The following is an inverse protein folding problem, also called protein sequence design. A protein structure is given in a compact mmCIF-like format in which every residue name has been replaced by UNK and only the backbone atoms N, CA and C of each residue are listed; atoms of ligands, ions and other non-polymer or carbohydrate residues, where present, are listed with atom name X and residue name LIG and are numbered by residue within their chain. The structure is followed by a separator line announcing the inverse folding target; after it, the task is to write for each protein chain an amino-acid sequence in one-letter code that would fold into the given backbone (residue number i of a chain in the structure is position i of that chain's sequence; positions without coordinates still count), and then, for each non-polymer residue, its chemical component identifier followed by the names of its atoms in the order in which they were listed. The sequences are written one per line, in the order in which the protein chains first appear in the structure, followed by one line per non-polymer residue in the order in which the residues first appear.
data_IF_522081937843
#
_entry.id   IF_522081937843
#
_cell.length_a   1.000
_cell.length_b   1.000
_cell.length_c   1.000
_cell.angle_alpha   90.00
_cell.angle_beta   90.00
_cell.angle_gamma   90.00
#
_symmetry.space_group_name_H-M   'P 1'
#
loop_
_entity.id
_entity.type
_entity.pdbx_description
1 polymer ?
#
# COMPACT_ATOMS: atom_id res chain seq x y z
N UNK A 1 13.63 5.79 16.59
CA UNK A 1 12.62 5.75 15.17
C UNK A 1 13.60 5.42 13.86
N UNK A 2 12.73 5.15 12.99
CA UNK A 2 13.04 5.01 12.03
C UNK A 2 13.26 5.91 10.49
N UNK A 3 12.30 6.85 10.78
CA UNK A 3 11.89 7.94 9.53
C UNK A 3 13.41 8.79 9.93
N UNK A 4 14.37 9.29 9.26
CA UNK A 4 15.28 10.55 9.03
C UNK A 4 15.13 10.98 8.12
N UNK A 5 15.92 12.29 8.11
CA UNK A 5 16.38 13.40 7.26
C UNK A 5 16.83 12.30 5.57
N UNK A 6 17.14 11.36 5.46
CA UNK A 6 17.64 10.71 4.33
C UNK A 6 16.42 9.74 3.99
N UNK A 7 15.39 9.98 4.53
CA UNK A 7 13.79 8.59 4.10
C UNK A 7 12.85 9.07 3.25
N UNK A 8 13.25 8.87 2.32
CA UNK A 8 12.17 9.06 1.18
C UNK A 8 10.94 8.47 0.51
N UNK A 9 10.54 7.14 1.03
CA UNK A 9 9.75 6.39 0.67
C UNK A 9 9.50 5.50 2.06
N UNK A 10 8.26 5.24 2.59
CA UNK A 10 7.98 3.94 2.69
C UNK A 10 7.58 3.17 1.86
N UNK A 11 7.85 2.18 1.79
CA UNK A 11 7.29 0.76 1.37
C UNK A 11 5.89 -0.06 1.83
N UNK A 12 4.59 -0.03 1.54
CA UNK A 12 3.39 -0.50 1.69
C UNK A 12 3.42 -2.16 0.93
N UNK A 13 3.13 -3.08 1.51
CA UNK A 13 3.26 -4.43 0.79
C UNK A 13 1.87 -4.91 1.49
N UNK A 14 0.56 -4.90 0.62
CA UNK A 14 -0.97 -5.03 1.13
C UNK A 14 -1.77 -5.73 0.33
N UNK A 15 -2.43 -7.14 -0.05
CA UNK A 15 -1.85 -7.85 1.38
C UNK A 15 -0.54 -8.26 0.95
N UNK A 16 0.25 -8.60 2.31
CA UNK A 16 1.43 -8.74 2.47
C UNK A 16 2.28 -10.01 2.05
N UNK A 17 3.17 -9.79 0.88
CA UNK A 17 4.23 -10.94 0.71
C UNK A 17 5.52 -10.99 1.68
N UNK A 18 5.57 -12.05 2.56
CA UNK A 18 5.14 -13.02 2.83
C UNK A 18 4.45 -14.09 3.74
N UNK A 19 4.28 -12.98 4.58
CA UNK A 19 2.75 -12.79 5.43
C UNK A 19 1.09 -13.01 5.27
N UNK A 20 1.18 -12.75 4.39
CA UNK A 20 -0.35 -12.52 3.65
C UNK A 20 -1.05 -11.79 4.81
N UNK A 21 -0.46 -10.59 5.58
CA UNK A 21 -1.04 -9.50 6.51
C UNK A 21 -1.61 -8.86 5.54
N UNK A 22 -2.89 -8.01 5.91
CA UNK A 22 -3.81 -7.48 5.23
C UNK A 22 -4.12 -6.28 6.57
N UNK A 23 -4.15 -4.55 5.87
CA UNK A 23 -4.32 -3.99 7.03
C UNK A 23 -6.13 -3.17 6.80
N UNK A 24 -6.47 -2.72 8.09
CA UNK A 24 -7.71 -2.21 7.97
C UNK A 24 -8.12 -0.74 8.31
N UNK A 25 -8.55 0.00 7.74
CA UNK A 25 -8.77 1.35 7.50
C UNK A 25 -8.30 2.03 8.33
N UNK A 26 -8.77 1.43 9.84
CA UNK A 26 -8.10 2.68 11.13
C UNK A 26 -6.65 2.56 10.60
N UNK A 27 -6.13 1.16 10.65
CA UNK A 27 -4.78 0.84 11.29
C UNK A 27 -4.10 1.48 9.94
N UNK A 28 -4.41 2.24 8.91
CA UNK A 28 -3.55 2.99 7.26
C UNK A 28 -4.03 4.22 7.73
N UNK A 29 -5.23 4.97 8.51
CA UNK A 29 -5.29 6.49 9.10
C UNK A 29 -4.32 6.47 9.74
N UNK A 30 -4.05 5.56 10.88
CA UNK A 30 -2.89 5.80 11.67
C UNK A 30 -1.54 5.94 11.19
N UNK A 31 -1.24 5.14 10.33
CA UNK A 31 0.38 5.43 9.42
C UNK A 31 0.30 6.20 9.02
N UNK A 32 -1.00 7.07 8.01
CA UNK A 32 -1.32 8.23 7.60
C UNK A 32 -1.13 9.50 8.48
N UNK A 33 -1.11 9.40 9.39
CA UNK A 33 -0.97 10.16 10.61
C UNK A 33 0.72 10.46 11.10
N UNK A 34 0.92 9.57 10.61
CA UNK A 34 2.56 9.70 10.82
C UNK A 34 3.22 9.94 9.47
N UNK A 35 3.02 9.78 8.29
CA UNK A 35 3.38 10.69 6.94
C UNK A 35 2.98 12.00 7.05
N UNK A 36 1.46 12.57 7.47
CA UNK A 36 1.86 13.55 7.48
C UNK A 36 2.38 14.62 8.25
N UNK A 37 3.18 14.12 9.35
CA UNK A 37 4.27 14.82 10.26
C UNK A 37 5.56 15.09 9.33
N UNK A 38 5.58 13.97 8.21
CA UNK A 38 6.69 13.85 7.42
C UNK A 38 6.70 14.13 6.30
N UNK A 39 6.34 15.53 5.60
CA UNK A 39 5.82 15.63 3.97
C UNK A 39 6.88 15.46 3.25
N UNK A 40 8.34 15.17 3.26
CA UNK A 40 8.93 14.85 2.36
C UNK A 40 9.53 13.19 2.29
N UNK A 41 8.61 12.53 2.96
CA UNK A 41 8.33 11.34 2.92
C UNK A 41 7.23 10.38 1.72
N UNK A 42 7.13 9.93 0.96
CA UNK A 42 6.39 9.62 0.00
C UNK A 42 6.61 7.93 0.61
N UNK A 43 5.18 6.84 -0.06
CA UNK A 43 4.16 6.08 0.54
C UNK A 43 4.18 5.59 -1.04
N UNK A 44 5.00 4.30 -0.93
CA UNK A 44 4.93 3.16 -2.35
C UNK A 44 3.94 2.00 -1.80
N UNK A 45 3.10 2.16 -2.24
CA UNK A 45 1.45 0.89 -1.72
C UNK A 45 1.31 0.25 -3.10
N UNK A 46 2.44 -0.88 -2.33
CA UNK A 46 2.35 -2.21 -3.59
C UNK A 46 1.01 -2.65 -3.29
N UNK A 47 0.12 -2.74 -4.41
CA UNK A 47 -1.78 -3.33 -3.84
C UNK A 47 -1.72 -4.22 -4.43
N UNK A 48 -0.40 -4.92 -5.02
CA UNK A 48 -0.82 -6.68 -6.55
C UNK A 48 -1.68 -8.17 -5.76
N UNK A 49 -1.39 -7.94 -4.40
CA UNK A 49 -3.01 -8.67 -3.65
C UNK A 49 -4.36 -8.39 -3.68
N UNK A 50 -4.36 -6.90 -4.16
CA UNK A 50 -5.69 -6.56 -3.60
C UNK A 50 -7.50 -7.26 -3.68
N UNK A 51 -7.45 -8.28 -4.53
CA UNK A 51 -8.12 -9.26 -5.14
C UNK A 51 -8.05 -10.65 -4.19
N UNK A 52 -7.14 -10.98 -3.76
CA UNK A 52 -6.03 -12.24 -2.76
C UNK A 52 -6.75 -11.72 -1.59
N UNK A 53 -8.27 -12.14 -1.11
CA UNK A 53 -8.22 -12.20 0.59
C UNK A 53 -9.03 -13.15 1.00
N UNK A 54 -9.40 -13.02 2.34
CA UNK A 54 -9.69 -13.86 2.94
C UNK A 54 -10.46 -13.68 3.92
N UNK A 55 -11.38 -14.69 4.53
CA UNK A 55 -12.67 -14.24 5.83
C UNK A 55 -13.31 -12.94 5.59
N UNK A 56 -13.85 -13.18 4.49
CA UNK A 56 -14.46 -11.46 4.18
C UNK A 56 -14.50 -10.40 4.37
N UNK A 57 -12.54 -10.23 4.72
CA UNK A 57 -12.09 -9.06 4.87
C UNK A 57 -11.64 -8.41 3.21
N UNK A 58 -12.13 -6.87 2.87
CA UNK A 58 -11.73 -6.55 1.64
C UNK A 58 -10.41 -5.47 1.92
N UNK A 59 -9.82 -5.56 1.18
CA UNK A 59 -8.71 -4.53 0.74
C UNK A 59 -8.95 -3.25 0.64
N UNK A 60 -8.21 -2.25 1.53
CA UNK A 60 -8.38 -1.30 1.70
C UNK A 60 -7.15 -0.57 1.36
N UNK A 61 -7.04 0.63 0.51
CA UNK A 61 -6.16 1.13 -0.42
C UNK A 61 -5.80 2.10 0.69
N UNK A 62 -4.20 1.97 0.85
CA UNK A 62 -3.69 3.38 1.77
C UNK A 62 -4.38 4.73 1.32
N UNK A 63 -3.97 4.98 0.02
CA UNK A 63 -4.98 6.46 -0.65
C UNK A 63 -6.16 6.36 -0.32
N UNK A 64 -7.01 5.34 -0.15
CA UNK A 64 -8.73 5.90 0.01
C UNK A 64 -9.00 5.77 1.96
N UNK A 65 -7.76 5.41 2.44
CA UNK A 65 -7.98 5.50 4.24
C UNK A 65 -7.22 7.22 4.09
N UNK A 66 -6.61 7.76 3.65
CA UNK A 66 -5.59 8.58 3.57
C UNK A 66 -5.42 9.62 2.24
N UNK A 67 -7.43 10.20 1.61
CA UNK A 67 -7.64 10.93 0.89
C UNK A 67 -6.67 12.10 0.51
N UNK A 68 -6.38 12.82 1.21
CA UNK A 68 -5.80 14.33 1.52
C UNK A 68 -3.67 13.51 1.43
N UNK A 69 -3.47 12.90 1.36
CA UNK A 69 -1.93 12.16 1.07
C UNK A 69 -1.99 11.97 -0.39
N UNK A 70 -2.67 11.91 -0.93
CA UNK A 70 -2.44 11.94 -2.81
C UNK A 70 -1.48 12.22 -3.33
N UNK A 71 -0.51 13.61 -3.38
CA UNK A 71 0.34 13.51 -3.69
C UNK A 71 1.84 13.21 -2.99
N UNK A 72 1.68 12.48 -2.42
CA UNK A 72 2.25 11.40 -1.64
C UNK A 72 2.27 10.08 -2.04
N UNK A 73 1.77 9.84 -2.71
CA UNK A 73 1.15 8.21 -2.80
C UNK A 73 1.32 7.75 -4.11
N UNK A 74 2.22 6.42 -4.32
CA UNK A 74 2.08 6.03 -5.58
C UNK A 74 1.41 4.63 -5.49
N UNK A 75 0.39 4.41 -6.29
CA UNK A 75 -0.13 3.10 -6.31
C UNK A 75 0.92 2.15 -7.09
N UNK A 76 1.00 1.15 -6.82
CA UNK A 76 1.21 -0.02 -7.69
C UNK A 76 0.71 -1.07 -7.49
N UNK A 77 0.24 -1.78 -9.39
CA UNK A 77 -0.90 -2.84 -9.17
C UNK A 77 -0.62 -3.48 -10.78
N UNK A 78 -1.08 -4.28 -10.77
CA UNK A 78 -0.98 -5.36 -11.78
C UNK A 78 -2.15 -6.66 -12.06
N UNK A 79 -1.79 -6.91 -13.51
CA UNK A 79 -2.78 -8.23 -13.75
C UNK A 79 -2.21 -9.43 -13.19
N UNK A 80 -0.96 -9.69 -13.07
CA UNK A 80 -0.33 -10.65 -12.66
C UNK A 80 -1.06 -11.76 -11.61
N UNK A 81 -1.25 -11.40 -10.08
CA UNK A 81 -2.13 -12.33 -9.51
C UNK A 81 -3.03 -12.32 -9.40
N UNK A 82 -3.65 -11.52 -9.31
CA UNK A 82 -5.62 -11.42 -9.65
C UNK A 82 -6.15 -12.44 -10.72
N UNK A 83 -5.21 -12.19 -11.87
CA UNK A 83 -6.13 -12.86 -13.01
C UNK A 83 -4.86 -14.21 -13.52
N UNK A 84 -4.01 -14.97 -12.41
CA UNK A 84 -3.04 -15.32 -13.66
C UNK A 84 -2.38 -14.94 -14.85
N UNK A 85 -2.44 -13.75 -14.80
CA UNK A 85 -1.61 -13.32 -15.97
C UNK A 85 -0.06 -13.05 -16.20
N UNK A 86 0.80 -13.60 -14.80
CA UNK A 86 2.15 -13.79 -14.12
C UNK A 86 2.98 -13.33 -16.02
N UNK A 87 3.05 -14.04 -17.35
CA UNK A 87 3.66 -14.02 -18.05
C UNK A 87 3.65 -13.05 -19.40
N UNK A 88 2.08 -11.98 -18.50
CA UNK A 88 2.01 -11.01 -19.71
C UNK A 88 3.04 -9.97 -19.29
N UNK A 89 3.04 -9.65 -18.22
CA UNK A 89 3.81 -8.99 -18.11
C UNK A 89 3.58 -7.09 -17.88
N UNK A 90 2.17 -7.16 -17.26
CA UNK A 90 1.40 -5.80 -17.30
C UNK A 90 1.24 -5.89 -15.65
N UNK A 91 2.06 -4.28 -15.43
CA UNK A 91 1.29 -3.43 -14.35
C UNK A 91 1.68 -2.10 -14.26
N UNK A 92 0.95 -1.50 -13.70
CA UNK A 92 0.62 -0.07 -13.80
C UNK A 92 0.68 0.47 -12.53
#
# INVERSE_FOLDING_TARGET
AAITLHTRWLLLNLPSNPSGTSYDAQQLSELGDVIRRHPHVLVMSDEIYEHITFDSQKHVSFLSANPDLNDQVLIVNGVSKAYAMTGWRIGY
#
